data_IF_980296686464
#
_entry.id   IF_980296686464
#
_cell.length_a   1.000
_cell.length_b   1.000
_cell.length_c   1.000
_cell.angle_alpha   90.00
_cell.angle_beta   90.00
_cell.angle_gamma   90.00
#
_symmetry.space_group_name_H-M   'P 1'
#
loop_
_entity.id
_entity.type
_entity.pdbx_description
1 polymer ?
#
# COMPACT_ATOMS: atom_id res chain seq x y z
N UNK A 1 17.14 2.23 30.81
CA UNK A 1 15.81 1.86 29.97
C UNK A 1 16.26 -0.14 29.81
N UNK A 2 15.20 -0.74 30.36
CA UNK A 2 15.11 -2.39 29.66
C UNK A 2 15.26 -1.84 28.30
N UNK A 3 16.14 -2.64 27.15
CA UNK A 3 15.70 -2.86 26.05
C UNK A 3 14.27 -3.51 25.38
N UNK A 4 14.01 -3.26 24.36
CA UNK A 4 12.61 -4.12 23.68
C UNK A 4 13.26 -5.71 23.49
N UNK A 5 12.54 -6.11 23.17
CA UNK A 5 12.30 -7.46 22.60
C UNK A 5 11.61 -7.38 21.38
N UNK A 6 12.10 -7.90 20.81
CA UNK A 6 11.65 -8.59 18.93
C UNK A 6 11.43 -9.92 19.01
N UNK A 7 10.32 -10.32 18.83
CA UNK A 7 10.18 -11.86 18.46
C UNK A 7 8.77 -12.07 17.86
N UNK A 8 9.32 -13.22 17.27
CA UNK A 8 8.12 -13.83 16.22
C UNK A 8 7.01 -14.10 16.44
N UNK A 9 5.97 -13.84 15.92
CA UNK A 9 4.41 -13.95 16.57
C UNK A 9 3.56 -14.08 14.83
N UNK A 10 3.08 -15.44 14.55
CA UNK A 10 2.29 -15.73 13.57
C UNK A 10 1.49 -14.61 13.43
N UNK A 11 1.11 -14.38 12.66
CA UNK A 11 -0.03 -13.23 12.06
C UNK A 11 -1.18 -13.85 12.30
N UNK A 12 -1.99 -14.65 12.21
CA UNK A 12 -2.60 -15.83 12.80
C UNK A 12 -3.23 -15.64 14.54
N UNK A 13 -1.78 -15.06 15.24
CA UNK A 13 -1.64 -15.68 16.93
C UNK A 13 -1.71 -14.27 17.22
N UNK A 14 -1.85 -12.91 16.53
CA UNK A 14 -2.35 -11.72 16.93
C UNK A 14 -3.61 -10.86 16.42
N UNK A 15 -4.27 -10.24 18.08
CA UNK A 15 -5.74 -10.52 17.97
C UNK A 15 -5.84 -8.67 17.16
N UNK A 16 -6.83 -8.71 16.34
CA UNK A 16 -7.17 -7.78 15.06
C UNK A 16 -7.51 -6.38 15.96
N UNK A 17 -8.08 -6.66 17.27
CA UNK A 17 -7.65 -5.03 18.07
C UNK A 17 -6.47 -4.88 18.31
N UNK A 18 -5.89 -5.65 18.80
CA UNK A 18 -4.74 -5.08 19.08
C UNK A 18 -3.94 -4.50 18.19
N UNK A 19 -3.88 -5.10 16.95
CA UNK A 19 -2.80 -4.78 15.66
C UNK A 19 -3.77 -3.40 15.06
N UNK A 20 -4.69 -3.18 15.14
CA UNK A 20 -5.75 -2.05 14.94
C UNK A 20 -5.03 -0.88 15.61
N UNK A 21 -4.91 -0.78 17.01
CA UNK A 21 -5.09 0.15 18.27
C UNK A 21 -2.87 0.59 17.94
N UNK A 22 -2.70 -0.22 17.36
CA UNK A 22 -1.29 0.08 17.25
C UNK A 22 -1.04 1.17 15.65
N UNK A 23 -1.97 0.44 14.98
CA UNK A 23 -1.95 1.27 13.59
C UNK A 23 -2.48 2.75 14.02
N UNK A 24 -3.75 2.57 14.45
CA UNK A 24 -4.19 4.32 15.01
C UNK A 24 -3.44 4.55 15.70
N UNK A 25 -2.29 4.25 16.40
CA UNK A 25 -1.46 5.01 17.21
C UNK A 25 -0.37 5.79 16.23
N UNK A 26 -0.20 5.29 15.42
CA UNK A 26 0.69 5.76 14.08
C UNK A 26 0.25 6.65 13.10
N UNK A 27 0.72 8.63 12.87
CA UNK A 27 -0.28 9.08 12.40
C UNK A 27 -0.13 8.80 10.94
N UNK A 28 1.35 7.59 10.74
CA UNK A 28 1.52 7.32 9.07
C UNK A 28 0.75 6.41 8.69
N UNK A 29 0.15 5.14 9.28
CA UNK A 29 -0.51 4.44 8.88
C UNK A 29 -2.01 4.75 8.34
N UNK A 30 -1.99 3.74 7.15
CA UNK A 30 -2.81 4.11 6.35
C UNK A 30 -3.91 2.71 6.03
N UNK A 31 -5.19 2.39 5.39
CA UNK A 31 -5.53 1.42 4.80
C UNK A 31 -4.59 0.13 4.67
N UNK A 32 -4.00 0.56 4.42
CA UNK A 32 -2.99 -0.06 3.67
C UNK A 32 -2.65 -1.16 5.11
N UNK A 33 -2.22 -0.14 6.18
CA UNK A 33 -1.90 -0.76 7.56
C UNK A 33 -2.47 -1.51 8.74
N UNK A 34 -3.93 -1.75 8.42
CA UNK A 34 -5.04 -2.22 9.49
C UNK A 34 -4.51 -4.01 9.15
N UNK A 35 -5.35 -4.25 10.00
CA UNK A 35 -5.74 -5.80 10.31
C UNK A 35 -6.16 -6.46 8.83
N UNK A 36 -7.58 -5.56 8.53
CA UNK A 36 -8.75 -6.19 7.43
C UNK A 36 -7.58 -6.32 6.25
N UNK A 37 -7.01 -5.71 5.88
CA UNK A 37 -6.20 -5.50 4.44
C UNK A 37 -5.09 -6.76 4.63
N UNK A 38 -4.51 -6.58 5.89
CA UNK A 38 -3.10 -7.86 5.67
C UNK A 38 -3.82 -9.34 6.22
N UNK A 39 -5.09 -8.87 6.23
CA UNK A 39 -6.22 -10.35 6.22
C UNK A 39 -6.50 -10.91 4.77
N UNK A 40 -6.61 -9.49 3.94
CA UNK A 40 -7.85 -9.96 2.76
C UNK A 40 -6.30 -10.47 1.96
N UNK A 41 -4.94 -9.75 2.10
CA UNK A 41 -4.01 -10.14 1.37
C UNK A 41 -3.52 -11.70 1.87
N UNK A 42 -3.17 -11.90 3.20
CA UNK A 42 -3.48 -13.79 3.42
C UNK A 42 -4.01 -14.74 3.41
N UNK A 43 -5.06 -14.49 2.95
CA UNK A 43 -6.52 -14.92 2.37
C UNK A 43 -5.76 -15.52 1.04
N UNK A 44 -5.25 -14.50 0.51
CA UNK A 44 -5.40 -14.56 -1.28
C UNK A 44 -3.75 -14.97 -1.43
N UNK A 45 -2.91 -15.00 -0.89
CA UNK A 45 -1.60 -14.71 -1.21
C UNK A 45 -0.94 -15.35 0.09
N UNK A 46 -1.52 -16.45 0.94
CA UNK A 46 0.06 -16.91 2.17
C UNK A 46 0.09 -18.34 1.55
N UNK A 47 -0.25 -18.73 0.71
CA UNK A 47 -0.09 -19.95 0.46
C UNK A 47 1.37 -20.05 -0.44
N UNK A 48 1.94 -19.36 -0.99
CA UNK A 48 3.00 -18.84 -1.82
C UNK A 48 3.82 -17.11 -0.93
N UNK A 49 3.89 -17.61 0.72
CA UNK A 49 4.26 -16.02 1.49
C UNK A 49 4.76 -17.22 2.81
N UNK A 50 6.12 -16.79 3.67
CA UNK A 50 5.92 -17.31 4.93
C UNK A 50 6.07 -16.06 5.62
N UNK A 51 4.89 -16.29 6.49
CA UNK A 51 4.62 -15.17 7.68
C UNK A 51 5.90 -15.25 8.53
N UNK A 52 6.36 -13.58 8.45
CA UNK A 52 7.42 -13.32 9.02
C UNK A 52 7.47 -11.79 10.20
N UNK A 53 6.43 -12.27 10.35
CA UNK A 53 5.77 -11.10 11.43
C UNK A 53 6.55 -10.82 12.94
N UNK A 54 6.84 -9.87 13.17
CA UNK A 54 7.74 -9.83 14.03
C UNK A 54 6.64 -8.80 15.21
N UNK A 55 6.26 -8.59 16.35
CA UNK A 55 6.07 -8.13 17.70
C UNK A 55 7.34 -7.78 18.47
N UNK A 56 7.04 -6.41 18.89
CA UNK A 56 8.36 -5.89 19.87
C UNK A 56 7.20 -5.54 21.29
N UNK A 57 8.02 -6.14 22.24
CA UNK A 57 7.61 -6.02 23.63
C UNK A 57 8.24 -5.66 24.85
N UNK A 58 7.83 -4.41 25.48
CA UNK A 58 8.28 -3.91 26.80
C UNK A 58 8.82 -4.97 27.90
N UNK A 59 9.81 -5.91 28.00
CA UNK A 59 9.83 -6.86 29.05
C UNK A 59 9.66 -5.91 30.78
N UNK A 60 9.98 -4.77 31.12
CA UNK A 60 9.83 -3.70 32.01
C UNK A 60 8.56 -3.36 32.25
N UNK A 61 7.64 -3.42 31.26
CA UNK A 61 6.09 -2.92 31.05
C UNK A 61 5.21 -3.41 32.37
N UNK A 62 3.89 -2.76 32.62
CA UNK A 62 3.04 -3.98 33.37
C UNK A 62 2.25 -4.77 32.71
N UNK A 63 2.50 -4.79 31.36
CA UNK A 63 2.14 -5.92 30.47
C UNK A 63 3.07 -6.29 29.07
N UNK A 64 4.06 -7.10 30.15
CA UNK A 64 5.51 -7.32 29.05
C UNK A 64 5.28 -8.35 28.11
N UNK A 65 3.99 -8.91 27.63
CA UNK A 65 3.60 -9.88 26.62
C UNK A 65 2.80 -8.69 25.69
N UNK A 66 1.77 -7.59 25.99
CA UNK A 66 1.72 -6.72 25.12
C UNK A 66 2.46 -6.15 24.15
N UNK A 67 2.61 -6.23 22.48
CA UNK A 67 3.15 -5.53 22.24
C UNK A 67 2.95 -3.82 22.27
N UNK A 68 3.93 -3.44 22.12
CA UNK A 68 4.77 -1.95 21.86
C UNK A 68 4.42 -1.50 20.03
N UNK A 69 5.08 -2.76 19.31
CA UNK A 69 5.14 -2.42 17.83
C UNK A 69 4.30 -3.87 17.37
N UNK A 70 4.37 -3.52 15.98
CA UNK A 70 4.22 -4.84 14.87
C UNK A 70 4.58 -4.53 13.37
N UNK A 71 5.50 -5.38 13.04
CA UNK A 71 6.01 -5.51 11.92
C UNK A 71 6.04 -6.60 11.30
N UNK A 72 4.97 -6.01 10.47
CA UNK A 72 4.24 -6.87 9.20
C UNK A 72 5.53 -7.48 8.29
N UNK A 73 6.18 -8.74 8.72
CA UNK A 73 6.85 -9.08 7.37
C UNK A 73 6.72 -10.32 6.92
N UNK A 74 7.12 -10.73 6.08
CA UNK A 74 7.20 -11.78 5.29
C UNK A 74 8.57 -12.22 4.28
N UNK A 75 8.75 -13.77 3.80
CA UNK A 75 9.76 -13.59 3.04
C UNK A 75 8.87 -14.41 1.77
N UNK A 76 9.69 -14.64 0.44
CA UNK A 76 8.60 -15.32 -0.89
C UNK A 76 9.80 -15.93 -0.89
N UNK A 77 9.79 -17.53 -1.77
CA UNK A 77 9.97 -17.99 -2.31
C UNK A 77 10.35 -18.40 -3.80
N UNK A 78 8.89 -17.57 -3.80
CA UNK A 78 8.27 -18.03 -5.86
C UNK A 78 8.31 -16.30 -5.88
N UNK A 79 8.45 -16.28 -6.96
CA UNK A 79 8.78 -14.97 -7.68
C UNK A 79 7.15 -14.49 -7.81
N UNK A 80 7.78 -13.04 -6.78
CA UNK A 80 6.27 -11.70 -7.26
C UNK A 80 6.06 -11.70 -8.20
N UNK A 81 4.89 -11.22 -8.52
CA UNK A 81 4.05 -10.90 -9.60
C UNK A 81 4.75 -9.84 -10.08
N UNK A 82 4.42 -9.54 -11.56
CA UNK A 82 5.19 -8.46 -11.95
C UNK A 82 5.05 -7.10 -11.59
N UNK A 83 4.01 -6.62 -10.49
CA UNK A 83 3.92 -5.33 -9.87
C UNK A 83 5.22 -4.82 -8.80
N UNK A 84 6.03 -6.54 -8.44
CA UNK A 84 7.00 -6.08 -7.65
C UNK A 84 8.03 -5.18 -8.67
N UNK A 85 8.25 -5.35 -10.02
CA UNK A 85 8.97 -4.60 -10.53
C UNK A 85 8.44 -3.60 -10.77
N UNK A 86 8.72 -2.15 -10.24
CA UNK A 86 8.30 -1.16 -10.54
C UNK A 86 8.63 -0.44 -12.19
N UNK A 87 7.38 -0.28 -12.71
CA UNK A 87 7.39 -0.19 -14.10
C UNK A 87 6.57 1.10 -13.98
N UNK A 88 6.87 2.17 -13.05
CA UNK A 88 6.27 3.40 -13.26
C UNK A 88 7.79 4.39 -13.80
N UNK A 89 7.29 4.78 -15.18
CA UNK A 89 8.65 6.07 -15.80
C UNK A 89 7.79 7.23 -14.97
N UNK A 90 9.49 7.00 -13.75
CA UNK A 90 9.49 8.41 -13.19
C UNK A 90 9.51 9.58 -14.32
N UNK A 91 8.60 10.66 -14.04
CA UNK A 91 9.00 12.13 -14.88
C UNK A 91 10.47 12.68 -14.77
N UNK A 92 11.15 12.21 -13.87
CA UNK A 92 12.45 12.68 -13.23
C UNK A 92 13.41 12.16 -14.15
N UNK A 93 14.42 12.07 -14.90
CA UNK A 93 15.61 11.71 -15.47
C UNK A 93 16.74 11.06 -14.60
N UNK A 94 16.32 11.56 -12.99
CA UNK A 94 17.46 11.62 -12.34
C UNK A 94 17.25 10.18 -11.27
N UNK A 95 16.36 9.56 -11.69
CA UNK A 95 16.12 7.90 -10.67
C UNK A 95 17.27 7.08 -11.19
N UNK A 96 17.84 6.76 -10.64
CA UNK A 96 19.01 5.17 -10.73
C UNK A 96 18.14 4.26 -11.22
N UNK A 97 18.52 3.20 -11.32
CA UNK A 97 17.18 2.08 -11.63
C UNK A 97 17.67 1.24 -10.41
N UNK A 98 16.87 0.70 -9.37
CA UNK A 98 16.73 0.09 -7.93
C UNK A 98 17.87 -1.09 -8.27
N UNK A 99 18.32 -0.82 -6.73
CA UNK A 99 19.50 -2.14 -7.17
C UNK A 99 18.99 -3.32 -7.09
N UNK A 100 19.20 -4.52 -7.79
CA UNK A 100 18.58 -5.49 -8.46
C UNK A 100 19.06 -6.53 -6.72
N UNK A 101 17.99 -7.16 -6.92
CA UNK A 101 17.95 -8.24 -5.83
C UNK A 101 17.87 -10.08 -6.23
N UNK A 102 19.18 -10.75 -5.72
CA UNK A 102 19.05 -11.98 -6.95
C UNK A 102 18.04 -12.90 -7.18
N UNK A 103 17.83 -13.33 -8.09
CA UNK A 103 16.26 -14.34 -8.17
C UNK A 103 16.30 -15.23 -6.68
N UNK A 104 16.90 -15.51 -6.81
CA UNK A 104 17.35 -16.94 -5.75
C UNK A 104 17.52 -16.49 -4.79
N UNK A 105 18.20 -15.63 -3.92
CA UNK A 105 17.60 -15.06 -2.37
C UNK A 105 16.35 -15.47 -1.72
N UNK A 106 16.43 -15.34 -0.58
CA UNK A 106 15.72 -15.55 0.57
C UNK A 106 15.42 -13.90 0.64
N UNK A 107 14.50 -13.11 0.37
CA UNK A 107 14.37 -11.74 0.72
C UNK A 107 13.12 -11.68 2.09
N UNK A 108 13.25 -10.74 2.57
CA UNK A 108 12.13 -10.46 3.68
C UNK A 108 11.65 -9.00 3.19
N UNK A 109 10.58 -9.11 3.39
CA UNK A 109 9.43 -7.59 2.79
C UNK A 109 8.85 -7.72 4.06
N UNK A 110 8.27 -6.13 3.69
CA UNK A 110 7.00 -5.90 4.28
C UNK A 110 5.72 -6.81 4.14
N UNK A 111 4.80 -7.04 5.07
CA UNK A 111 3.86 -7.95 4.68
C UNK A 111 2.63 -6.88 3.84
N UNK A 112 1.97 -7.76 2.97
CA UNK A 112 0.81 -7.00 1.74
C UNK A 112 2.13 -6.30 0.69
N UNK A 113 3.11 -6.01 0.68
CA UNK A 113 3.78 -4.76 -0.33
C UNK A 113 3.32 -5.35 -1.20
N UNK A 114 2.65 -6.40 -2.24
CA UNK A 114 1.98 -6.72 -3.70
C UNK A 114 1.08 -5.67 -3.81
N UNK A 115 0.06 -5.37 -3.11
CA UNK A 115 -0.91 -4.64 -3.43
C UNK A 115 -1.31 -3.80 -2.55
N UNK A 116 -0.09 -3.38 -1.26
CA UNK A 116 -0.20 -1.58 -0.55
C UNK A 116 0.77 -0.94 -1.38
N UNK A 117 0.22 0.23 -1.65
CA UNK A 117 0.97 1.54 -1.95
C UNK A 117 2.11 1.71 -1.00
N UNK A 118 1.47 2.23 0.65
CA UNK A 118 2.32 2.36 1.48
C UNK A 118 2.48 0.96 2.81
N UNK A 119 3.92 1.28 3.47
CA UNK A 119 4.15 -0.05 4.57
C UNK A 119 4.94 1.04 5.43
N UNK A 120 4.72 0.75 6.70
CA UNK A 120 5.50 1.32 7.82
C UNK A 120 4.79 0.05 9.38
N UNK A 121 5.73 0.80 10.05
CA UNK A 121 6.17 0.08 11.56
C UNK A 121 4.84 0.09 12.32
N UNK A 122 4.04 -0.48 12.97
CA UNK A 122 2.71 -0.48 13.70
C UNK A 122 3.12 0.44 15.26
N UNK A 123 3.56 1.51 15.32
CA UNK A 123 4.02 1.65 16.46
C UNK A 123 3.75 3.20 16.98
N UNK A 124 4.06 3.24 18.14
CA UNK A 124 4.19 4.99 18.17
C UNK A 124 5.34 6.01 18.06
N UNK A 125 5.58 7.20 16.82
CA UNK A 125 6.34 7.58 16.65
C UNK A 125 7.73 7.69 17.75
N UNK A 126 7.33 7.94 18.89
CA UNK A 126 8.06 8.11 20.16
C UNK A 126 8.87 7.00 20.10
N UNK A 127 8.66 5.61 19.79
CA UNK A 127 9.21 4.21 19.99
C UNK A 127 9.88 3.85 19.29
N UNK A 128 9.79 4.43 17.76
CA UNK A 128 10.82 4.44 16.42
C UNK A 128 12.29 3.85 17.28
N UNK A 129 12.63 4.80 17.17
CA UNK A 129 14.13 4.39 17.40
C UNK A 129 14.14 3.07 18.08
N UNK A 130 13.80 2.57 19.60
CA UNK A 130 13.54 1.71 20.59
C UNK A 130 13.46 0.14 19.55
N UNK A 131 12.16 0.26 18.77
CA UNK A 131 11.50 -0.75 18.19
C UNK A 131 12.43 -1.01 17.08
N UNK A 132 12.81 0.05 15.72
CA UNK A 132 13.84 -0.58 14.82
C UNK A 132 15.39 -1.17 14.82
N UNK A 133 16.04 -0.75 16.41
CA UNK A 133 16.67 -1.24 16.80
C UNK A 133 16.35 -2.77 17.37
N UNK A 134 15.70 -2.86 17.78
CA UNK A 134 15.37 -4.09 18.20
C UNK A 134 14.97 -5.27 17.35
N UNK A 135 14.51 -4.98 15.74
CA UNK A 135 14.14 -5.65 14.85
C UNK A 135 15.16 -5.70 14.42
N UNK A 136 16.34 -4.65 14.06
CA UNK A 136 17.40 -5.00 13.19
C UNK A 136 18.43 -6.43 13.73
N UNK A 137 18.18 -6.33 15.24
CA UNK A 137 18.92 -7.07 16.63
C UNK A 137 18.22 -8.41 16.16
N UNK A 138 16.76 -8.76 16.03
CA UNK A 138 16.27 -9.95 15.46
C UNK A 138 17.03 -10.43 14.11
N UNK A 139 16.15 -9.56 13.39
CA UNK A 139 16.84 -9.52 11.61
C UNK A 139 18.55 -10.21 12.11
N UNK A 140 19.48 -9.84 12.75
CA UNK A 140 20.67 -10.35 12.69
C UNK A 140 21.09 -11.41 13.35
N UNK A 141 20.57 -12.19 14.30
CA UNK A 141 20.15 -13.10 15.03
C UNK A 141 19.51 -14.43 13.77
N UNK A 142 18.85 -14.15 12.95
CA UNK A 142 18.05 -14.94 12.08
C UNK A 142 18.86 -14.92 10.84
N UNK A 143 20.25 -14.17 10.42
CA UNK A 143 20.98 -13.89 9.68
C UNK A 143 22.05 -15.09 9.93
N UNK A 144 22.42 -15.95 11.19
CA UNK A 144 22.92 -16.65 11.63
C UNK A 144 22.19 -17.89 11.49
N UNK A 145 22.09 -18.65 10.16
CA UNK A 145 21.24 -20.14 10.15
C UNK A 145 20.88 -20.85 11.87
N UNK A 146 19.98 -20.87 11.57
CA UNK A 146 19.14 -21.50 13.01
C UNK A 146 19.59 -22.97 12.70
N UNK A 147 19.92 -23.78 13.79
CA UNK A 147 19.40 -25.59 13.74
C UNK A 147 18.44 -26.21 13.37
N UNK A 148 18.15 -26.18 12.05
CA UNK A 148 17.22 -26.87 11.55
C UNK A 148 16.52 -27.43 12.90
N UNK A 149 15.00 -27.58 12.99
CA UNK A 149 14.56 -28.43 13.90
C UNK A 149 13.81 -28.94 12.72
N UNK A 150 13.53 -30.16 12.92
CA UNK A 150 13.37 -31.37 11.85
C UNK A 150 11.63 -31.25 11.53
N UNK A 151 10.71 -31.25 12.93
CA UNK A 151 9.89 -30.67 12.95
C UNK A 151 8.85 -29.62 12.64
N UNK A 152 10.00 -28.54 12.10
CA UNK A 152 9.38 -26.93 11.77
C UNK A 152 9.44 -27.01 10.29
N UNK A 153 8.39 -26.90 9.82
CA UNK A 153 8.09 -26.66 8.70
C UNK A 153 8.23 -25.11 7.90
N UNK A 154 8.41 -23.91 8.92
CA UNK A 154 8.64 -23.02 8.68
C UNK A 154 10.18 -22.76 8.22
N UNK A 155 10.30 -22.64 7.18
CA UNK A 155 12.00 -22.75 6.61
C UNK A 155 12.71 -21.70 6.82
N UNK A 156 13.40 -21.39 7.89
CA UNK A 156 14.30 -20.28 8.14
C UNK A 156 15.27 -20.53 7.61
N UNK A 157 15.40 -20.34 6.28
CA UNK A 157 16.80 -20.29 5.42
C UNK A 157 17.34 -18.94 5.80
N UNK A 158 18.63 -18.38 6.15
CA UNK A 158 18.72 -17.01 6.33
C UNK A 158 18.58 -16.47 5.79
N UNK A 159 18.00 -15.10 5.80
CA UNK A 159 17.72 -14.02 4.35
C UNK A 159 18.88 -13.79 4.01
N UNK A 160 19.52 -13.37 2.95
CA UNK A 160 20.00 -12.99 1.77
C UNK A 160 19.60 -11.40 1.63
N UNK A 161 18.70 -11.34 1.83
CA UNK A 161 18.34 -9.79 1.61
C UNK A 161 17.26 -9.41 2.24
N UNK A 162 17.49 -8.17 2.82
CA UNK A 162 15.91 -7.48 3.51
C UNK A 162 15.50 -6.17 2.41
N UNK A 163 14.31 -6.15 1.91
CA UNK A 163 14.17 -5.60 0.42
C UNK A 163 12.93 -4.80 1.50
N UNK A 164 12.57 -3.62 1.89
CA UNK A 164 12.17 -2.95 2.67
C UNK A 164 11.25 -1.76 1.64
N UNK A 165 10.06 -2.20 1.20
CA UNK A 165 9.79 -1.07 -0.06
C UNK A 165 8.38 -0.57 0.58
N UNK A 166 7.80 0.61 -0.11
CA UNK A 166 6.84 1.82 0.04
C UNK A 166 6.90 2.27 1.04
N UNK A 167 8.21 2.68 1.83
CA UNK A 167 8.22 3.88 2.89
C UNK A 167 8.17 5.05 2.59
N UNK A 168 7.34 5.57 3.17
CA UNK A 168 6.82 7.17 2.85
C UNK A 168 8.07 7.49 3.31
N UNK A 169 8.86 8.56 2.39
CA UNK A 169 10.23 9.48 3.04
C UNK A 169 9.24 10.75 4.10
N UNK A 170 8.11 10.68 4.21
CA UNK A 170 7.73 11.66 5.43
C UNK A 170 7.14 11.09 6.43
N UNK A 171 7.92 9.58 6.88
CA UNK A 171 6.97 8.58 7.74
C UNK A 171 8.59 8.36 8.61
N UNK A 172 8.94 8.75 9.59
CA UNK A 172 10.18 8.79 10.42
C UNK A 172 10.53 6.85 10.59
N UNK A 173 9.75 6.06 10.55
CA UNK A 173 9.90 4.48 10.36
C UNK A 173 11.02 4.41 9.31
N UNK A 174 10.75 5.24 8.17
CA UNK A 174 12.13 5.01 7.30
C UNK A 174 13.32 5.42 7.41
N UNK A 175 13.54 6.88 8.33
CA UNK A 175 14.68 7.23 8.72
C UNK A 175 15.36 6.40 10.10
N UNK A 176 14.45 5.83 10.83
CA UNK A 176 14.96 5.07 11.81
C UNK A 176 15.44 3.15 11.62
N UNK A 177 14.65 3.14 10.58
CA UNK A 177 15.46 2.42 9.60
C UNK A 177 16.67 2.12 9.32
N UNK A 178 16.79 2.92 8.45
CA UNK A 178 18.21 3.09 7.67
C UNK A 178 18.76 3.29 8.88
N UNK A 179 19.28 4.02 9.66
CA UNK A 179 19.89 4.41 10.86
C UNK A 179 20.27 3.06 11.93
N UNK A 180 19.84 2.59 12.14
CA UNK A 180 19.54 0.96 12.81
C UNK A 180 20.45 0.12 11.84
N UNK A 181 19.91 -0.03 10.38
CA UNK A 181 20.51 -0.81 9.73
C UNK A 181 22.10 -0.49 9.44
N UNK A 182 22.40 1.34 9.02
CA UNK A 182 23.49 1.64 8.86
C UNK A 182 24.67 1.24 9.94
N UNK A 183 23.98 0.92 11.70
CA UNK A 183 24.88 0.70 12.35
C UNK A 183 25.61 -1.09 12.00
N UNK A 184 25.02 -1.60 11.63
CA UNK A 184 25.42 -2.68 11.01
C UNK A 184 26.03 -2.84 10.00
N UNK A 185 25.94 -1.86 9.07
CA UNK A 185 26.55 -1.93 8.24
C UNK A 185 28.22 -1.67 8.63
N UNK A 186 28.26 -1.15 9.65
CA UNK A 186 29.57 -0.62 9.87
C UNK A 186 29.97 -1.57 11.07
N UNK A 187 29.46 -2.51 11.86
CA UNK A 187 29.90 -3.45 12.71
C UNK A 187 29.92 -4.95 11.77
N UNK A 188 29.16 -5.16 10.75
CA UNK A 188 29.38 -6.25 10.41
C UNK A 188 29.17 -6.63 8.71
N UNK A 189 30.03 -5.23 8.55
CA UNK A 189 29.87 -5.29 6.59
C UNK A 189 28.60 -5.98 5.81
N UNK A 190 27.52 -5.50 6.17
CA UNK A 190 26.46 -5.31 5.85
C UNK A 190 26.31 -4.40 4.44
N UNK A 191 25.68 -4.35 3.12
CA UNK A 191 25.22 -3.47 2.63
C UNK A 191 23.90 -2.67 2.79
N UNK A 192 23.96 -1.38 2.71
CA UNK A 192 22.67 -0.63 2.89
C UNK A 192 22.48 -0.01 1.64
N UNK A 193 20.96 0.29 1.17
CA UNK A 193 21.05 1.22 -0.10
C UNK A 193 19.46 1.50 0.41
N UNK A 194 19.46 2.91 0.56
CA UNK A 194 18.18 3.77 0.39
C UNK A 194 17.59 4.41 -0.56
N UNK A 195 17.01 4.02 -1.38
CA UNK A 195 16.61 4.36 -2.91
C UNK A 195 15.21 4.90 -2.97
N UNK A 196 14.96 5.93 -3.99
CA UNK A 196 13.81 6.37 -3.78
C UNK A 196 12.91 5.45 -5.02
N UNK A 197 11.78 5.02 -4.71
CA UNK A 197 11.53 3.62 -5.58
C UNK A 197 10.27 4.17 -6.43
N UNK A 198 9.91 5.29 -5.88
CA UNK A 198 8.42 5.67 -6.60
C UNK A 198 7.46 6.95 -6.10
N UNK A 199 6.87 7.20 -6.65
CA UNK A 199 6.31 8.67 -5.99
C UNK A 199 4.26 8.13 -5.97
N UNK A 200 4.24 9.22 -4.90
CA UNK A 200 2.42 8.82 -4.98
C UNK A 200 2.05 10.51 -5.02
N UNK A 201 1.01 10.83 -6.12
CA UNK A 201 1.01 12.26 -6.20
C UNK A 201 0.29 12.16 -6.03
N UNK A 202 -0.35 13.09 -4.78
CA UNK A 202 -1.44 13.78 -3.77
C UNK A 202 -2.25 15.17 -4.04
N UNK A 203 -3.37 15.69 -4.31
CA UNK A 203 -4.09 16.18 -4.57
C UNK A 203 -4.22 16.74 -3.18
N UNK A 204 -3.95 18.35 -3.07
CA UNK A 204 -3.74 18.74 -1.67
C UNK A 204 -5.39 19.94 -2.11
N UNK A 205 -6.33 19.78 -1.09
CA UNK A 205 -7.78 20.19 -1.18
C UNK A 205 -7.89 20.99 -0.22
N UNK A 206 -8.05 22.71 -0.70
CA UNK A 206 -8.28 23.76 -0.15
C UNK A 206 -9.16 23.44 0.62
N UNK A 207 -9.33 23.98 2.02
CA UNK A 207 -9.81 23.94 2.68
C UNK A 207 -10.94 25.25 2.84
N UNK A 208 -12.81 25.05 2.68
CA UNK A 208 -13.58 25.65 3.07
C UNK A 208 -13.55 26.46 1.16
N UNK A 209 -13.38 25.81 -0.23
CA UNK A 209 -13.83 26.08 -1.08
C UNK A 209 -14.35 25.14 -1.74
N UNK A 210 -15.69 25.08 -2.75
CA UNK A 210 -15.53 24.35 -3.80
C UNK A 210 -15.11 23.77 -4.70
N UNK A 211 -15.97 23.40 -5.83
CA UNK A 211 -15.02 22.44 -6.71
C UNK A 211 -14.64 23.24 -7.48
N UNK A 212 -15.55 24.18 -7.92
CA UNK A 212 -15.12 25.58 -9.16
C UNK A 212 -13.92 26.21 -8.42
N UNK A 213 -13.84 26.08 -6.81
CA UNK A 213 -12.65 27.13 -6.28
C UNK A 213 -11.21 25.98 -6.59
N UNK A 214 -11.61 25.00 -6.10
CA UNK A 214 -10.34 23.83 -6.60
C UNK A 214 -9.94 23.87 -8.06
N UNK A 215 -11.00 23.77 -8.90
CA UNK A 215 -10.69 24.00 -10.17
C UNK A 215 -9.60 25.42 -10.89
N UNK A 216 -9.93 26.18 -10.29
CA UNK A 216 -9.53 27.86 -10.54
C UNK A 216 -7.81 27.58 -9.90
N UNK A 217 -7.52 26.59 -8.95
CA UNK A 217 -6.01 26.14 -8.60
C UNK A 217 -5.21 25.88 -9.68
N UNK A 218 -5.83 24.98 -10.55
CA UNK A 218 -5.49 24.28 -11.50
C UNK A 218 -5.10 25.43 -12.95
N UNK A 219 -4.20 24.85 -13.93
CA UNK A 219 -3.70 25.87 -14.69
C UNK A 219 -5.02 25.28 -15.99
N UNK A 220 -4.80 26.81 -16.48
CA UNK A 220 -5.95 27.05 -17.27
C UNK A 220 -6.18 25.91 -18.39
N UNK A 221 -6.01 25.17 -19.10
CA UNK A 221 -5.55 24.43 -19.76
C UNK A 221 -6.06 22.87 -19.66
N UNK A 222 -5.70 22.38 -18.09
CA UNK A 222 -6.11 21.77 -17.65
C UNK A 222 -7.64 21.69 -17.22
N UNK A 223 -8.11 23.03 -16.35
CA UNK A 223 -9.37 23.00 -15.83
C UNK A 223 -10.21 23.33 -17.35
N UNK A 224 -9.79 23.90 -18.31
CA UNK A 224 -10.56 23.90 -19.73
C UNK A 224 -10.99 22.77 -20.47
N UNK A 225 -10.07 21.49 -20.19
CA UNK A 225 -9.84 20.02 -20.38
C UNK A 225 -11.09 19.54 -19.60
N UNK A 226 -11.22 19.16 -18.45
CA UNK A 226 -11.70 18.74 -17.48
C UNK A 226 -13.23 18.98 -17.73
N UNK A 227 -13.53 20.69 -17.63
CA UNK A 227 -14.98 20.65 -17.84
C UNK A 227 -15.42 20.73 -18.93
N UNK A 228 -14.93 20.55 -20.13
CA UNK A 228 -15.18 20.04 -21.57
C UNK A 228 -15.18 18.23 -21.41
N UNK A 229 -14.21 17.63 -21.14
CA UNK A 229 -14.76 16.07 -21.13
C UNK A 229 -16.30 15.90 -20.57
N UNK A 230 -16.62 16.89 -19.07
CA UNK A 230 -17.59 16.46 -18.57
C UNK A 230 -18.59 16.86 -19.03
N UNK A 231 -18.69 18.51 -19.62
CA UNK A 231 -19.63 18.66 -20.63
C UNK A 231 -19.95 17.53 -21.57
N UNK A 232 -19.26 16.99 -22.29
CA UNK A 232 -19.48 15.95 -23.19
C UNK A 232 -20.24 14.91 -22.85
N UNK A 233 -19.33 14.12 -22.00
CA UNK A 233 -20.64 13.27 -20.91
C UNK A 233 -21.76 13.24 -20.37
N UNK A 234 -21.72 14.50 -19.82
CA UNK A 234 -23.50 15.12 -19.64
C UNK A 234 -24.36 15.31 -20.47
N UNK A 235 -24.07 15.45 -21.82
CA UNK A 235 -24.19 15.33 -23.12
C UNK A 235 -24.95 13.95 -24.04
N UNK A 236 -24.53 13.10 -23.27
CA UNK A 236 -24.65 12.09 -23.74
C UNK A 236 -25.50 11.30 -22.98
N UNK A 237 -25.66 11.82 -21.92
CA UNK A 237 -27.20 10.60 -20.91
C UNK A 237 -26.83 12.35 -19.47
N UNK A 238 -28.38 11.03 -18.84
CA UNK A 238 -28.04 11.33 -17.52
C UNK A 238 -26.21 10.88 -16.69
N UNK A 239 -25.66 11.35 -16.00
CA UNK A 239 -24.64 11.19 -15.25
C UNK A 239 -24.60 11.26 -13.89
N UNK A 240 -24.63 10.36 -13.65
CA UNK A 240 -24.28 9.96 -11.96
C UNK A 240 -23.00 9.15 -11.79
N UNK A 241 -22.40 9.16 -10.61
CA UNK A 241 -21.51 8.52 -9.82
C UNK A 241 -22.17 7.83 -8.75
N UNK A 242 -22.43 6.63 -8.80
CA UNK A 242 -23.48 5.24 -7.96
C UNK A 242 -22.48 4.28 -6.77
N UNK A 243 -22.66 4.69 -5.84
CA UNK A 243 -21.66 4.24 -4.66
C UNK A 243 -22.59 2.71 -4.58
N UNK A 244 -21.92 1.31 -4.69
CA UNK A 244 -22.25 0.44 -4.77
C UNK A 244 -23.19 0.38 -3.43
N UNK A 245 -24.15 -0.43 -2.54
CA UNK A 245 -24.93 0.24 -1.47
C UNK A 245 -24.30 -1.81 -1.33
N UNK A 246 -23.53 -3.50 -2.35
CA UNK A 246 -23.16 -3.90 -1.91
C UNK A 246 -22.13 -4.59 -2.67
N UNK A 247 -20.79 -3.71 -2.20
CA UNK A 247 -19.44 -4.07 -2.75
C UNK A 247 -18.94 -5.23 -3.44
N UNK A 248 -19.30 -6.31 -2.66
CA UNK A 248 -18.93 -8.00 -2.80
C UNK A 248 -19.69 -8.88 -3.76
N UNK A 249 -20.85 -8.12 -3.63
CA UNK A 249 -21.89 -8.45 -5.00
C UNK A 249 -21.38 -7.35 -6.46
N UNK A 250 -21.35 -6.65 -6.10
CA UNK A 250 -20.68 -5.69 -7.57
C UNK A 250 -19.30 -5.62 -7.67
N UNK A 251 -18.25 -6.50 -7.59
CA UNK A 251 -17.09 -6.28 -7.34
C UNK A 251 -16.52 -6.73 -8.68
N UNK A 252 -17.63 -8.01 -8.82
CA UNK A 252 -16.48 -8.13 -10.35
C UNK A 252 -17.25 -7.56 -11.46
N UNK A 253 -18.07 -7.05 -11.48
CA UNK A 253 -18.58 -5.64 -12.62
C UNK A 253 -17.21 -4.62 -12.47
N UNK A 254 -16.43 -4.33 -11.78
CA UNK A 254 -14.98 -3.82 -11.67
C UNK A 254 -14.23 -4.83 -12.22
N UNK A 255 -14.07 -5.73 -11.93
CA UNK A 255 -13.11 -6.94 -12.21
C UNK A 255 -13.59 -6.21 -13.82
N UNK A 256 -14.22 -6.53 -14.33
CA UNK A 256 -14.73 -6.85 -15.41
C UNK A 256 -14.30 -5.55 -16.37
N UNK A 257 -14.35 -4.39 -16.03
CA UNK A 257 -14.35 -3.27 -16.56
C UNK A 257 -12.71 -2.75 -16.41
N UNK A 258 -11.95 -3.21 -15.31
CA UNK A 258 -10.48 -3.01 -15.37
C UNK A 258 -10.18 -4.22 -16.39
N UNK A 259 -10.44 -5.22 -16.19
CA UNK A 259 -9.95 -6.16 -17.38
C UNK A 259 -10.11 -5.75 -18.62
N UNK A 260 -11.08 -5.09 -18.78
CA UNK A 260 -11.35 -4.52 -20.64
C UNK A 260 -10.68 -3.78 -21.04
N UNK A 261 -10.37 -2.45 -19.76
CA UNK A 261 -8.93 -1.32 -19.95
C UNK A 261 -7.81 -2.20 -20.28
N UNK A 262 -7.32 -3.15 -19.16
CA UNK A 262 -5.86 -3.10 -18.82
C UNK A 262 -5.34 -4.96 -19.06
N UNK A 263 -6.43 -5.95 -19.92
CA UNK A 263 -5.92 -6.92 -20.20
C UNK A 263 -4.98 -7.91 -19.52
N UNK A 264 -4.46 -8.49 -19.78
CA UNK A 264 -3.04 -9.41 -19.25
C UNK A 264 -2.24 -8.34 -18.22
N UNK A 265 -2.52 -7.18 -19.09
CA UNK A 265 -1.16 -6.06 -17.92
C UNK A 265 -1.97 -5.48 -16.66
N UNK A 266 -3.03 -6.54 -16.38
CA UNK A 266 -3.80 -5.63 -15.20
C UNK A 266 -3.99 -7.03 -14.23
N UNK A 267 -4.73 -6.48 -13.22
CA UNK A 267 -4.67 -7.20 -11.80
C UNK A 267 -5.42 -8.82 -11.81
N UNK A 268 -5.80 -8.27 -12.74
CA UNK A 268 -6.92 -10.09 -12.87
C UNK A 268 -6.27 -11.01 -14.56
N UNK A 269 -5.34 -11.12 -14.60
CA UNK A 269 -5.07 -12.10 -15.77
C UNK A 269 -6.02 -13.37 -15.78
N UNK A 270 -6.04 -13.82 -16.75
CA UNK A 270 -6.41 -15.40 -16.79
C UNK A 270 -5.12 -16.52 -16.46
N UNK A 271 -4.65 -16.25 -14.73
CA UNK A 271 -3.32 -17.14 -14.52
C UNK A 271 -3.24 -16.81 -12.29
N UNK A 272 -2.66 -17.83 -12.47
CA UNK A 272 -3.24 -18.43 -10.45
C UNK A 272 -2.76 -17.32 -9.97
N UNK A 273 -1.79 -16.14 -10.76
CA UNK A 273 -2.03 -15.05 -9.40
C UNK A 273 -2.57 -13.61 -9.92
N UNK A 274 -3.90 -14.12 -11.02
CA UNK A 274 -5.06 -13.23 -11.65
C UNK A 274 -6.30 -13.82 -10.68
N UNK A 275 -6.14 -14.88 -10.42
CA UNK A 275 -6.84 -15.33 -9.23
C UNK A 275 -7.16 -14.84 -8.19
N UNK A 276 -5.72 -15.09 -7.69
CA UNK A 276 -5.48 -14.40 -6.29
C UNK A 276 -5.97 -13.31 -6.17
N UNK A 277 -5.59 -12.46 -7.11
CA UNK A 277 -6.50 -10.83 -7.18
C UNK A 277 -7.42 -10.58 -7.23
N UNK A 278 -8.10 -11.59 -7.58
CA UNK A 278 -9.78 -11.64 -7.01
C UNK A 278 -10.32 -12.21 -6.18
N UNK A 279 -9.69 -13.62 -5.29
CA UNK A 279 -9.65 -13.52 -4.01
C UNK A 279 -9.66 -12.41 -3.19
N UNK A 280 -8.33 -11.64 -3.04
CA UNK A 280 -8.03 -9.97 -2.53
C UNK A 280 -9.19 -9.16 -2.58
N UNK A 281 -9.35 -9.01 -3.77
CA UNK A 281 -10.99 -7.67 -3.99
C UNK A 281 -11.71 -8.10 -3.16
N UNK A 282 -12.60 -9.41 -3.07
CA UNK A 282 -13.77 -9.77 -2.61
C UNK A 282 -13.27 -9.62 -0.91
N UNK A 283 -12.39 -9.99 -0.44
CA UNK A 283 -12.01 -10.38 0.98
C UNK A 283 -11.68 -9.05 1.41
N UNK A 284 -11.38 -8.10 0.51
CA UNK A 284 -10.95 -6.81 1.16
C UNK A 284 -12.37 -6.14 1.57
N UNK A 285 -13.34 -6.18 0.51
CA UNK A 285 -14.94 -5.79 0.46
C UNK A 285 -15.74 -6.56 1.66
N UNK A 286 -15.47 -7.48 1.51
CA UNK A 286 -16.06 -8.42 3.47
C UNK A 286 -15.52 -7.96 4.82
N UNK A 287 -14.00 -7.86 4.65
CA UNK A 287 -13.31 -7.96 5.76
C UNK A 287 -13.74 -6.20 6.37
N UNK A 288 -13.66 -4.89 5.53
CA UNK A 288 -13.75 -3.84 5.74
C UNK A 288 -15.02 -3.12 5.60
N UNK A 289 -16.31 -4.29 5.42
CA UNK A 289 -17.61 -4.12 5.83
C UNK A 289 -17.62 -4.60 7.29
N UNK A 290 -17.12 -5.90 7.70
CA UNK A 290 -17.08 -6.16 9.00
C UNK A 290 -16.63 -5.06 10.10
N UNK A 291 -15.24 -4.61 9.78
CA UNK A 291 -14.22 -3.51 10.34
C UNK A 291 -15.18 -2.16 10.14
N UNK A 292 -16.08 -1.56 9.44
CA UNK A 292 -16.78 -0.89 9.94
C UNK A 292 -17.74 0.12 10.21
N UNK A 293 -18.00 -1.03 11.28
CA UNK A 293 -18.35 -0.72 12.92
C UNK A 293 -17.96 0.07 13.66
N UNK A 294 -16.85 0.22 13.76
CA UNK A 294 -15.64 0.64 14.76
C UNK A 294 -15.38 1.92 14.27
N UNK A 295 -15.44 2.93 15.41
CA UNK A 295 -15.49 4.37 14.77
C UNK A 295 -13.81 4.56 14.47
N UNK A 296 -13.48 5.71 13.58
CA UNK A 296 -12.34 6.10 12.94
C UNK A 296 -11.56 4.83 12.17
N UNK A 297 -12.17 3.82 11.84
CA UNK A 297 -11.60 2.81 11.09
C UNK A 297 -11.86 3.57 9.42
N UNK A 298 -11.06 3.18 8.37
CA UNK A 298 -11.34 3.39 7.61
C UNK A 298 -11.77 2.75 6.63
N UNK A 299 -12.72 3.53 5.35
CA UNK A 299 -14.03 2.89 4.61
C UNK A 299 -13.27 1.91 3.27
N UNK A 300 -13.74 0.95 2.57
CA UNK A 300 -13.52 1.22 1.57
C UNK A 300 -14.45 1.09 0.51
N UNK A 301 -14.55 1.99 -0.86
CA UNK A 301 -15.82 1.58 -1.53
C UNK A 301 -15.54 1.74 -2.89
N UNK A 302 -16.69 0.69 -3.47
CA UNK A 302 -16.39 0.70 -4.45
C UNK A 302 -17.50 1.49 -5.55
N UNK A 303 -17.31 2.36 -6.18
CA UNK A 303 -18.16 3.80 -7.22
C UNK A 303 -18.20 3.33 -8.73
N UNK A 304 -19.30 3.25 -9.00
CA UNK A 304 -19.23 3.20 -10.44
C UNK A 304 -19.68 4.61 -11.20
N UNK A 305 -19.08 5.19 -12.25
CA UNK A 305 -19.95 6.03 -12.87
C UNK A 305 -20.86 5.47 -13.99
N UNK A 306 -21.98 5.99 -14.08
CA UNK A 306 -22.97 5.47 -15.64
C UNK A 306 -23.57 6.63 -16.42
N UNK A 307 -23.91 6.39 -17.48
CA UNK A 307 -24.34 7.43 -18.24
C UNK A 307 -25.51 6.77 -18.70
N UNK A 308 -26.71 7.11 -18.24
CA UNK A 308 -27.96 6.25 -18.88
C UNK A 308 -28.67 5.24 -18.01
N UNK A 309 -28.24 5.19 -17.65
CA UNK A 309 -27.82 3.90 -16.25
C UNK A 309 -26.78 2.60 -16.44
N UNK A 310 -25.95 2.59 -17.82
CA UNK A 310 -24.84 2.38 -18.02
C UNK A 310 -23.99 2.75 -17.42
N UNK A 311 -22.77 1.77 -16.24
CA UNK A 311 -21.88 1.40 -16.22
C UNK A 311 -20.78 1.63 -16.83
N UNK A 312 -19.87 2.57 -16.97
CA UNK A 312 -18.88 2.67 -18.15
C UNK A 312 -17.20 3.15 -17.42
N UNK A 313 -17.28 3.41 -16.01
CA UNK A 313 -16.03 3.24 -15.31
C UNK A 313 -16.35 2.71 -14.09
N UNK A 314 -15.51 2.80 -13.29
CA UNK A 314 -15.56 1.75 -11.33
C UNK A 314 -14.18 2.47 -11.20
N UNK A 315 -14.37 2.70 -9.82
CA UNK A 315 -12.69 3.10 -9.33
C UNK A 315 -13.29 2.08 -7.50
N UNK A 316 -12.12 1.96 -6.85
CA UNK A 316 -11.58 1.16 -5.35
C UNK A 316 -11.24 2.74 -5.11
N UNK A 317 -11.91 3.10 -3.82
CA UNK A 317 -10.86 4.10 -3.08
C UNK A 317 -11.37 3.63 -1.80
N UNK A 318 -10.43 4.03 -0.54
CA UNK A 318 -9.83 4.52 0.70
C UNK A 318 -11.07 5.53 1.33
N UNK A 319 -11.57 5.61 2.10
CA UNK A 319 -11.65 6.97 2.87
C UNK A 319 -11.36 6.72 4.12
N UNK A 320 -10.31 8.05 4.74
CA UNK A 320 -10.20 8.68 6.39
C UNK A 320 -10.86 9.69 6.52
N UNK A 321 -11.15 10.04 7.71
CA UNK A 321 -11.17 11.19 8.47
C UNK A 321 -11.35 12.23 6.89
N UNK A 322 -9.73 12.38 6.61
CA UNK A 322 -9.67 13.78 6.30
C UNK A 322 -9.19 13.26 4.37
N UNK A 323 -8.94 12.36 4.04
CA UNK A 323 -8.30 11.66 2.92
C UNK A 323 -9.07 10.93 2.29
N UNK A 324 -9.25 11.00 0.96
CA UNK A 324 -9.67 9.73 -0.26
C UNK A 324 -8.16 9.06 -1.21
N UNK A 325 -8.25 8.18 -1.29
CA UNK A 325 -7.01 7.50 -1.39
C UNK A 325 -7.64 6.17 -3.09
N UNK A 326 -7.13 7.21 -3.89
CA UNK A 326 -7.89 6.58 -5.21
C UNK A 326 -6.71 4.82 -5.82
N UNK A 327 -7.17 3.74 -5.62
CA UNK A 327 -6.82 2.95 -5.55
C UNK A 327 -6.81 2.10 -6.94
N UNK A 328 -7.96 1.70 -7.07
CA UNK A 328 -7.91 0.88 -8.60
C UNK A 328 -9.28 1.27 -9.14
N UNK A 329 -9.24 1.72 -10.74
CA UNK A 329 -9.92 2.07 -11.61
C UNK A 329 -9.93 1.17 -13.13
N UNK A 330 -11.37 0.68 -13.12
CA UNK A 330 -11.68 0.21 -14.55
C UNK A 330 -12.31 1.19 -15.52
N UNK A 331 -12.39 0.97 -16.99
CA UNK A 331 -12.98 2.21 -17.42
C UNK A 331 -13.63 1.19 -18.94
N UNK A 332 -15.08 1.35 -19.17
CA UNK A 332 -15.65 0.70 -20.42
C UNK A 332 -14.51 1.15 -21.82
N UNK A 333 -13.92 0.67 -22.49
CA UNK A 333 -12.98 1.09 -23.90
C UNK A 333 -14.51 1.58 -25.10
N UNK A 334 -15.40 0.94 -24.75
CA UNK A 334 -15.94 1.63 -25.79
C UNK A 334 -16.65 2.97 -25.22
N UNK A 335 -16.68 3.14 -24.17
CA UNK A 335 -17.04 5.01 -23.44
C UNK A 335 -15.74 5.54 -23.32
N UNK A 336 -14.92 5.47 -24.29
CA UNK A 336 -13.47 6.03 -24.67
C UNK A 336 -13.90 7.52 -24.83
N UNK A 337 -15.01 7.80 -26.01
CA UNK A 337 -15.16 8.94 -26.41
C UNK A 337 -15.41 10.27 -25.21
N UNK A 338 -16.21 9.21 -24.29
CA UNK A 338 -16.90 10.03 -22.99
C UNK A 338 -15.42 10.86 -22.13
N UNK A 339 -14.16 10.26 -22.22
CA UNK A 339 -13.24 9.99 -21.42
C UNK A 339 -13.75 9.87 -20.12
N UNK A 340 -14.15 8.75 -19.59
CA UNK A 340 -14.96 8.19 -18.52
C UNK A 340 -13.87 8.27 -17.81
N UNK A 341 -12.99 7.82 -17.27
CA UNK A 341 -11.72 7.91 -16.34
C UNK A 341 -11.59 9.27 -15.66
N UNK A 342 -11.74 10.38 -16.44
CA UNK A 342 -11.23 11.48 -16.44
C UNK A 342 -12.50 12.49 -15.36
N UNK A 343 -13.71 11.51 -16.03
CA UNK A 343 -15.22 12.19 -15.17
C UNK A 343 -15.34 11.55 -14.28
N UNK A 344 -14.90 10.01 -14.04
CA UNK A 344 -14.96 9.48 -13.10
C UNK A 344 -14.39 10.17 -11.76
N UNK A 345 -12.87 10.66 -12.31
CA UNK A 345 -11.95 10.93 -10.85
C UNK A 345 -12.77 12.96 -10.70
N UNK A 346 -13.17 13.63 -11.51
CA UNK A 346 -14.00 14.47 -11.57
C UNK A 346 -15.09 14.16 -10.27
N UNK A 347 -15.88 13.34 -9.99
CA UNK A 347 -16.89 13.06 -9.52
C UNK A 347 -16.62 12.41 -8.70
N UNK A 348 -15.77 11.97 -8.05
CA UNK A 348 -14.67 11.85 -6.91
C UNK A 348 -13.95 12.59 -5.87
N UNK A 349 -13.11 13.79 -6.87
CA UNK A 349 -12.76 14.70 -6.19
C UNK A 349 -13.81 15.80 -5.97
N UNK A 350 -14.89 15.92 -6.53
CA UNK A 350 -16.11 16.52 -6.03
C UNK A 350 -16.98 16.46 -5.01
N UNK A 351 -16.81 15.14 -4.54
CA UNK A 351 -17.70 14.33 -3.32
C UNK A 351 -16.44 14.32 -2.58
N UNK A 352 -15.25 14.22 -2.57
CA UNK A 352 -14.45 15.10 -1.36
C UNK A 352 -14.14 16.15 -1.15
N UNK A 353 -14.28 16.76 -1.59
CA UNK A 353 -14.36 18.55 -0.99
C UNK A 353 -16.19 18.56 -0.67
N UNK A 354 -16.95 17.92 -1.17
CA UNK A 354 -18.31 18.12 -0.46
C UNK A 354 -17.96 17.47 0.75
N UNK A 355 -17.49 16.30 0.87
CA UNK A 355 -16.88 15.89 2.30
C UNK A 355 -16.46 16.41 3.24
N UNK A 356 -15.73 17.48 3.05
CA UNK A 356 -14.96 17.98 3.47
C UNK A 356 -13.76 17.31 3.80
N UNK A 357 -12.85 16.92 2.73
CA UNK A 357 -11.64 16.13 2.95
C UNK A 357 -10.54 17.03 2.24
N UNK A 358 -9.05 16.66 3.14
CA UNK A 358 -8.28 18.19 3.12
C UNK A 358 -7.48 17.62 1.89
N UNK A 359 -7.11 16.15 1.90
CA UNK A 359 -6.07 14.97 0.49
C UNK A 359 -7.09 14.15 -0.05
N UNK A 360 -6.90 14.27 -1.67
CA UNK A 360 -6.72 13.13 -2.60
C UNK A 360 -5.84 12.35 -2.92
N UNK A 361 -5.35 11.26 -2.14
CA UNK A 361 -4.09 10.86 -2.55
C UNK A 361 -4.51 10.12 -3.92
N UNK A 362 -3.66 9.99 -4.93
CA UNK A 362 -3.77 9.19 -6.42
C UNK A 362 -3.15 8.03 -5.70
N UNK A 363 -2.53 7.68 -5.21
CA UNK A 363 -1.09 6.62 -4.80
C UNK A 363 -0.15 6.41 -6.05
N UNK A 364 0.59 5.50 -5.91
CA UNK A 364 1.70 5.40 -6.67
C UNK A 364 1.90 5.13 -7.97
N UNK A 365 2.88 5.74 -8.64
CA UNK A 365 2.92 6.05 -9.85
C UNK A 365 2.94 7.27 -10.46
N UNK A 366 3.43 8.28 -11.47
CA UNK A 366 3.71 9.53 -12.19
C UNK A 366 2.96 9.68 -13.04
N UNK A 367 1.51 8.41 -13.42
CA UNK A 367 1.13 8.80 -14.86
C UNK A 367 0.77 10.37 -14.98
N UNK A 368 0.92 10.95 -16.22
CA UNK A 368 0.51 12.20 -16.59
C UNK A 368 -0.55 13.11 -15.86
N UNK A 369 -1.87 12.35 -16.24
CA UNK A 369 -3.01 12.87 -15.65
C UNK A 369 -3.28 13.18 -14.41
N UNK A 370 -2.23 12.83 -13.24
CA UNK A 370 -1.88 12.98 -11.73
C UNK A 370 -1.61 14.46 -11.78
N UNK A 371 -0.73 14.84 -12.69
CA UNK A 371 -0.35 15.89 -12.26
C UNK A 371 -1.48 17.20 -13.20
N UNK A 372 -1.72 16.80 -14.17
CA UNK A 372 -3.06 17.67 -14.44
C UNK A 372 -4.20 18.26 -13.58
N UNK A 373 -4.54 16.99 -12.65
CA UNK A 373 -5.57 17.13 -11.37
C UNK A 373 -4.53 17.93 -10.07
N UNK A 374 -3.31 18.43 -10.55
CA UNK A 374 -2.78 18.75 -9.62
C UNK A 374 -1.99 18.14 -8.56
N UNK A 375 -1.88 16.50 -8.50
CA UNK A 375 -0.53 16.21 -8.01
C UNK A 375 0.36 16.54 -7.41
N UNK A 376 0.80 16.90 -6.31
CA UNK A 376 2.15 16.81 -5.78
C UNK A 376 2.68 15.48 -5.47
N UNK A 377 4.29 15.47 -5.72
CA UNK A 377 4.94 14.16 -5.71
C UNK A 377 5.22 13.78 -4.11
N UNK A 378 4.75 13.05 -3.44
CA UNK A 378 5.24 12.45 -2.38
C UNK A 378 6.17 10.95 -2.36
N UNK A 379 7.44 10.91 -2.32
CA UNK A 379 7.62 9.96 -2.62
C UNK A 379 7.82 8.75 -1.95
N UNK A 380 8.41 7.11 -2.26
CA UNK A 380 8.04 6.05 -1.33
C UNK A 380 9.67 6.04 -1.59
N UNK A 381 10.29 5.28 -0.27
CA UNK A 381 11.66 4.54 -0.14
C UNK A 381 11.38 3.31 -0.27
N UNK A 382 12.78 2.74 -0.62
CA UNK A 382 13.16 1.18 -0.46
C UNK A 382 14.46 1.80 0.61
N UNK A 383 14.32 0.45 1.35
CA UNK A 383 15.40 0.30 2.65
C UNK A 383 15.43 -1.18 1.75
N UNK A 384 17.21 -1.40 0.91
CA UNK A 384 17.39 -2.79 1.11
C UNK A 384 18.88 -3.07 1.61
N UNK A 385 18.84 -3.85 2.22
CA UNK A 385 20.10 -4.60 2.96
C UNK A 385 20.40 -6.43 2.39
N UNK A 386 22.05 -6.08 2.28
CA UNK A 386 22.06 -7.23 2.00
C UNK A 386 22.96 -7.76 2.64
N UNK A 387 23.29 -8.77 3.44
CA UNK A 387 24.51 -9.37 3.98
C UNK A 387 25.77 -9.13 3.04
N UNK A 388 26.88 -8.89 3.29
CA UNK A 388 28.41 -9.26 2.96
C UNK A 388 28.58 -10.48 2.50
N UNK A 389 28.99 -11.26 1.49
CA UNK A 389 29.63 -12.46 1.35
C UNK A 389 30.56 -13.25 2.29
N UNK A 390 30.42 -14.06 3.33
CA UNK A 390 31.15 -14.37 4.50
C UNK A 390 32.16 -15.19 3.55
N UNK A 391 33.56 -14.09 3.95
CA UNK A 391 34.62 -14.91 3.68
C UNK A 391 34.59 -16.10 4.28
N UNK A 392 34.75 -17.30 3.27
CA UNK A 392 35.29 -18.19 3.71
C UNK A 392 36.05 -18.19 4.72
N UNK A 393 36.22 -19.20 5.72
CA UNK A 393 37.18 -19.20 6.89
C UNK A 393 37.59 -20.01 5.58
#
# INVERSE_FOLDING_TARGET
MTPLRAERRAFSDIDPATWDELAFRNPYATPFSIWAFHRAWWDAYGANAHDQTVVVVDPSSAMPDRPVAIIPLMDRHVVEPSDAATHTMLRHADTLPLTPVAPTACAVYFGASYHADYATILAHPADLPRVTAALVDALARDAVAPTPNPDDTAHLDPWGAVDFRRLRLADPATDELATAFGAREIAEGWTLNVEREDVCPVIHLPEGVDFDGFLATLGKKERHEIRRKVRRAEAAGPLELVESADPVADVDAFIDLHQAKWGDRGLFPATPGGDQSRVFMRRLFELFAAAASTDGHPTVHLSFLTVGGKRIAAAIHFETAGSVMYYNAGVDPEARELSAGVVLLERLVRRAIERGKCRFDLLRGDEPYKYEWGGVDEPVQRILVRRGARASA
#
